data_IF_029991298242
#
_entry.id   IF_029991298242
#
_cell.length_a   1.000
_cell.length_b   1.000
_cell.length_c   1.000
_cell.angle_alpha   90.00
_cell.angle_beta   90.00
_cell.angle_gamma   90.00
#
_symmetry.space_group_name_H-M   'P 1'
#
loop_
_entity.id
_entity.type
_entity.pdbx_description
1 polymer ?
#
# COMPACT_ATOMS: atom_id res chain seq x y z
N UNK A 1 4.24 10.35 12.23
CA UNK A 1 4.09 10.24 11.06
C UNK A 1 3.21 10.82 10.33
N UNK A 2 3.39 11.64 9.28
CA UNK A 2 2.15 12.12 8.41
C UNK A 2 1.62 11.49 7.27
N UNK A 3 0.40 11.83 6.99
CA UNK A 3 -0.35 11.01 5.82
C UNK A 3 0.84 11.02 4.95
N UNK A 4 1.62 12.11 4.63
CA UNK A 4 2.20 12.31 3.04
C UNK A 4 3.32 11.55 3.12
N UNK A 5 3.79 11.58 4.75
CA UNK A 5 5.41 10.47 4.82
C UNK A 5 5.25 9.01 4.41
N UNK A 6 4.11 8.84 4.63
CA UNK A 6 3.08 7.31 4.60
C UNK A 6 3.07 6.67 2.87
N UNK A 7 2.33 8.02 2.28
CA UNK A 7 2.37 7.58 1.01
C UNK A 7 3.47 8.03 0.29
N UNK A 8 4.40 8.75 0.55
CA UNK A 8 5.82 8.50 -0.35
C UNK A 8 6.74 7.38 -0.07
N UNK A 9 6.64 6.95 1.37
CA UNK A 9 7.79 5.68 1.31
C UNK A 9 6.72 4.65 0.82
N UNK A 10 5.48 4.65 0.91
CA UNK A 10 4.79 2.98 0.79
C UNK A 10 4.74 3.34 -0.98
N UNK A 11 4.28 4.66 -1.66
CA UNK A 11 4.97 4.47 -3.08
C UNK A 11 6.15 4.50 -3.39
N UNK A 12 7.05 5.18 -3.16
CA UNK A 12 8.38 4.73 -2.91
C UNK A 12 8.67 3.00 -3.09
N UNK A 13 8.40 2.25 -2.42
CA UNK A 13 8.69 1.04 -1.92
C UNK A 13 8.05 0.10 -3.01
N UNK A 14 6.90 0.44 -3.94
CA UNK A 14 5.81 -0.47 -4.62
C UNK A 14 6.38 0.36 -5.73
N UNK A 15 6.83 1.11 -6.33
CA UNK A 15 7.22 1.83 -7.54
C UNK A 15 8.44 0.51 -7.59
N UNK A 16 9.40 0.72 -6.55
CA UNK A 16 10.68 -0.34 -6.52
C UNK A 16 10.02 -1.33 -6.75
N UNK A 17 9.44 -2.11 -6.06
CA UNK A 17 9.35 -3.74 -6.03
C UNK A 17 8.31 -4.36 -7.37
N UNK A 18 7.26 -3.04 -7.84
CA UNK A 18 6.35 -3.61 -8.46
C UNK A 18 6.94 -2.66 -9.95
N UNK A 19 8.08 -2.09 -10.09
CA UNK A 19 8.59 -1.81 -11.07
C UNK A 19 7.50 -0.80 -11.86
N UNK A 20 6.63 0.18 -10.83
CA UNK A 20 5.49 1.11 -11.56
C UNK A 20 5.55 2.59 -11.49
N UNK A 21 5.48 3.07 -11.97
CA UNK A 21 5.85 4.66 -12.70
C UNK A 21 5.30 5.44 -10.96
N UNK A 22 5.97 6.60 -10.41
CA UNK A 22 5.19 7.43 -9.41
C UNK A 22 4.11 7.63 -10.02
N UNK A 23 3.91 8.45 -11.14
CA UNK A 23 2.90 8.88 -12.04
C UNK A 23 1.34 8.17 -11.32
N UNK A 24 1.71 7.17 -11.31
CA UNK A 24 0.73 5.89 -11.88
C UNK A 24 0.04 6.13 -10.32
N UNK A 25 0.63 6.48 -9.38
CA UNK A 25 0.02 6.40 -7.51
C UNK A 25 -0.69 7.82 -7.47
N UNK A 26 -2.07 7.98 -8.13
CA UNK A 26 -2.65 8.10 -7.83
C UNK A 26 -3.82 7.97 -6.55
N UNK A 27 -3.95 9.16 -5.76
CA UNK A 27 -4.83 9.07 -5.00
C UNK A 27 -6.00 8.17 -5.35
N UNK A 28 -6.76 9.03 -5.97
CA UNK A 28 -8.01 8.36 -6.86
C UNK A 28 -8.24 7.08 -7.06
N UNK A 29 -6.67 6.59 -8.00
CA UNK A 29 -6.71 5.50 -8.58
C UNK A 29 -6.97 3.79 -8.46
N UNK A 30 -7.07 2.83 -8.47
CA UNK A 30 -6.86 1.61 -8.13
C UNK A 30 -6.28 0.87 -7.42
N UNK A 31 -5.43 0.67 -6.78
CA UNK A 31 -4.08 0.17 -6.16
C UNK A 31 -3.97 -1.21 -6.90
N UNK A 32 -5.02 -2.56 -7.13
CA UNK A 32 -4.91 -3.33 -8.24
C UNK A 32 -4.65 -3.21 -9.26
N UNK A 33 -5.04 -2.16 -10.19
CA UNK A 33 -5.02 -1.94 -11.75
C UNK A 33 -3.60 -1.14 -11.47
N UNK A 34 -3.04 -0.25 -10.92
CA UNK A 34 -1.84 0.63 -11.58
C UNK A 34 -0.93 -0.42 -10.80
N UNK A 35 -0.71 -1.16 -9.85
CA UNK A 35 -0.19 -2.31 -9.00
C UNK A 35 -0.12 -3.62 -10.27
N UNK A 36 -0.95 -4.08 -11.11
CA UNK A 36 -1.72 -5.03 -11.55
C UNK A 36 -1.50 -6.45 -10.77
N UNK A 37 -2.19 -6.30 -9.58
CA UNK A 37 -2.05 -6.97 -8.43
C UNK A 37 -3.04 -8.55 -8.59
N UNK A 38 -2.34 -8.98 -8.93
CA UNK A 38 -3.15 -10.61 -8.88
C UNK A 38 -3.17 -11.33 -7.14
N UNK A 39 -3.64 -12.42 -7.30
CA UNK A 39 -3.72 -13.06 -6.11
C UNK A 39 -2.45 -13.28 -4.98
N UNK A 40 -1.35 -13.67 -5.85
CA UNK A 40 0.15 -13.54 -5.70
C UNK A 40 0.75 -12.13 -5.14
N UNK A 41 0.65 -11.30 -6.18
CA UNK A 41 1.33 -10.20 -5.87
C UNK A 41 0.56 -9.07 -4.22
N UNK A 42 -1.19 -9.58 -4.28
CA UNK A 42 -1.73 -9.32 -3.32
C UNK A 42 -1.08 -9.44 -1.85
N UNK A 43 -0.30 -10.76 -1.58
CA UNK A 43 0.11 -11.28 -0.54
C UNK A 43 1.45 -10.66 -0.39
N UNK A 44 2.60 -10.73 -1.19
CA UNK A 44 3.38 -9.86 -0.94
C UNK A 44 3.30 -8.12 -1.08
N UNK A 45 2.60 -7.63 -1.50
CA UNK A 45 2.00 -5.94 -1.19
C UNK A 45 2.33 -6.05 0.50
N UNK A 46 1.10 -7.13 0.69
CA UNK A 46 1.01 -6.99 2.39
C UNK A 46 2.29 -7.47 3.11
N UNK A 47 3.01 -8.69 2.61
CA UNK A 47 4.27 -8.90 3.42
C UNK A 47 5.47 -7.48 3.68
N UNK A 48 5.42 -6.81 2.34
CA UNK A 48 6.53 -5.83 2.36
C UNK A 48 6.12 -4.73 3.75
N UNK A 49 4.54 -4.61 3.06
CA UNK A 49 4.07 -3.47 3.88
C UNK A 49 4.01 -3.87 5.41
N UNK A 50 4.03 -4.89 5.87
CA UNK A 50 3.85 -5.60 7.11
C UNK A 50 5.02 -5.91 7.68
N UNK A 51 6.32 -5.94 6.81
CA UNK A 51 7.76 -5.74 7.35
C UNK A 51 8.36 -4.47 7.92
N UNK A 52 7.79 -3.40 6.91
CA UNK A 52 8.32 -2.19 6.56
C UNK A 52 7.71 -1.25 7.94
N UNK A 53 6.28 -1.88 8.22
CA UNK A 53 6.14 -0.53 8.89
C UNK A 53 5.53 -1.85 10.32
N UNK A 54 6.02 -2.94 10.68
CA UNK A 54 5.54 -3.51 11.73
C UNK A 54 4.04 -3.50 11.79
N UNK A 55 2.83 -3.62 10.99
CA UNK A 55 2.00 -3.88 11.02
C UNK A 55 1.06 -4.99 10.85
N UNK A 56 -0.20 -5.42 11.12
CA UNK A 56 -0.61 -6.56 10.19
C UNK A 56 -1.60 -6.14 9.86
N UNK A 57 -1.58 -6.22 8.92
CA UNK A 57 -2.91 -6.13 7.57
C UNK A 57 -3.27 -7.42 6.76
N UNK A 58 -4.13 -7.70 7.33
CA UNK A 58 -5.05 -9.05 6.87
C UNK A 58 -5.63 -9.14 5.61
N UNK A 59 -5.26 -9.98 4.25
CA UNK A 59 -5.33 -10.21 3.11
C UNK A 59 -7.23 -9.87 3.10
N UNK A 60 -7.86 -9.65 3.77
CA UNK A 60 -9.45 -9.44 3.64
C UNK A 60 -9.65 -7.98 3.57
N UNK A 61 -9.20 -7.42 4.69
CA UNK A 61 -8.91 -5.93 4.30
C UNK A 61 -8.55 -5.20 3.58
N UNK A 62 -7.12 -5.58 3.24
CA UNK A 62 -6.41 -5.19 1.89
C UNK A 62 -7.24 -5.73 0.36
N UNK A 63 -8.44 -6.66 0.49
CA UNK A 63 -9.42 -6.57 -1.09
C UNK A 63 -10.33 -5.85 -0.61
N UNK A 64 -10.67 -5.40 0.79
CA UNK A 64 -12.09 -4.30 0.40
C UNK A 64 -11.41 -3.06 -0.10
N UNK A 65 -10.20 -2.45 0.40
CA UNK A 65 -8.84 -1.49 -0.26
C UNK A 65 -9.05 -1.28 -1.65
N UNK A 66 -9.54 -0.47 -2.85
CA UNK A 66 -9.47 -0.07 -4.02
C UNK A 66 -9.11 0.70 -4.58
N UNK A 67 -8.48 2.20 -3.62
CA UNK A 67 -7.90 3.02 -3.85
C UNK A 67 -6.68 3.02 -2.93
N UNK A 68 -5.65 3.89 -3.35
CA UNK A 68 -4.49 4.41 -2.54
C UNK A 68 -4.86 5.39 -1.71
N UNK A 69 -5.74 6.21 -1.60
CA UNK A 69 -6.41 6.98 -1.04
C UNK A 69 -6.35 5.64 0.24
N UNK A 70 -7.87 4.96 0.11
CA UNK A 70 -7.69 3.84 1.59
C UNK A 70 -6.60 2.89 1.98
N UNK A 71 -5.90 2.94 0.91
CA UNK A 71 -4.47 2.19 1.43
C UNK A 71 -4.08 2.85 2.52
N UNK A 72 -3.36 3.98 2.08
CA UNK A 72 -2.90 4.99 2.79
C UNK A 72 -3.54 5.44 4.14
N UNK A 73 -4.42 5.94 4.25
CA UNK A 73 -5.53 5.87 5.53
C UNK A 73 -5.37 4.40 6.08
N UNK A 74 -5.87 3.65 5.74
CA UNK A 74 -5.90 2.24 6.61
C UNK A 74 -4.10 1.97 7.40
N UNK A 75 -3.15 2.25 6.57
CA UNK A 75 -1.77 2.08 7.04
C UNK A 75 -1.59 3.53 8.01
N UNK A 76 -1.99 4.31 7.88
CA UNK A 76 -1.97 5.19 9.21
C UNK A 76 -2.41 4.83 10.02
N UNK A 77 -3.85 4.38 10.21
CA UNK A 77 -4.70 4.10 11.23
C UNK A 77 -3.85 2.64 12.11
N UNK A 78 -3.58 2.00 11.01
CA UNK A 78 -3.14 0.03 11.80
C UNK A 78 -1.66 0.76 11.89
N UNK A 79 -0.74 1.58 11.24
CA UNK A 79 0.60 1.92 11.85
C UNK A 79 1.21 2.68 12.97
N UNK A 80 0.10 2.56 14.09
CA UNK A 80 0.14 2.85 15.39
C UNK A 80 1.97 2.45 15.69
N UNK A 81 3.05 3.85 15.48
CA UNK A 81 3.68 3.26 16.04
C UNK A 81 3.95 2.93 17.43
N UNK A 82 4.48 2.34 18.15
CA UNK A 82 4.98 2.13 19.84
C UNK A 82 6.54 2.74 19.59
#
# INVERSE_FOLDING_TARGET
MTREDIVEKVNALLAEEFEVDAEEFVPDANVRDTLSLDSLSLVDLVAIIQQTYKVKIPVADLREIKTFDNLYDYIESHAKQE
#
